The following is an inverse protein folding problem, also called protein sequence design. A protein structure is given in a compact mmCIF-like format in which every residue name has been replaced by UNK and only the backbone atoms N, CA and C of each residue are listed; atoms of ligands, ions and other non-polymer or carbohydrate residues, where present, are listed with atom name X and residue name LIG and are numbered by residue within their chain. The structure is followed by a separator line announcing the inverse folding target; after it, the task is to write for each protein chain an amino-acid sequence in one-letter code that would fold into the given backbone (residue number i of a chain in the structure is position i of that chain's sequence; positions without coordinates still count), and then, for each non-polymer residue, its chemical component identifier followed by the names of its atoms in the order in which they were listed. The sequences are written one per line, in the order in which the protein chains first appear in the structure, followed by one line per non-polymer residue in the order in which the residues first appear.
data_IF_702708788268
#
_entry.id   IF_702708788268
#
_cell.length_a   1.000
_cell.length_b   1.000
_cell.length_c   1.000
_cell.angle_alpha   90.00
_cell.angle_beta   90.00
_cell.angle_gamma   90.00
#
_symmetry.space_group_name_H-M   'P 1'
#
loop_
_entity.id
_entity.type
_entity.pdbx_description
1 polymer ?
#
# COMPACT_ATOMS: atom_id res chain seq x y z
N UNK A 1 -3.29 -0.23 -21.09
CA UNK A 1 -4.03 -0.67 -20.02
C UNK A 1 -3.67 -1.31 -18.82
N UNK A 2 -3.52 -0.92 -17.67
CA UNK A 2 -3.16 -1.43 -15.95
C UNK A 2 -2.80 -2.69 -16.55
N UNK A 3 -2.96 -3.63 -17.10
CA UNK A 3 -2.51 -5.34 -17.28
C UNK A 3 -0.84 -5.20 -17.80
N UNK A 4 -0.96 -3.95 -19.31
CA UNK A 4 0.18 -3.89 -19.63
C UNK A 4 1.48 -3.05 -18.90
N UNK A 5 0.97 -1.95 -17.58
CA UNK A 5 1.87 -1.35 -16.68
C UNK A 5 2.20 -2.32 -15.79
N UNK A 6 1.66 -3.42 -15.47
CA UNK A 6 1.46 -4.47 -14.54
C UNK A 6 2.72 -5.67 -14.65
N UNK A 7 2.79 -5.94 -16.23
CA UNK A 7 3.81 -6.90 -16.87
C UNK A 7 5.19 -5.97 -17.09
N UNK A 8 4.81 -4.33 -17.29
CA UNK A 8 6.28 -4.05 -17.78
C UNK A 8 7.00 -3.80 -16.06
N UNK A 9 6.45 -4.21 -14.84
CA UNK A 9 6.76 -4.26 -13.28
C UNK A 9 8.05 -5.32 -13.29
N UNK A 10 7.86 -6.69 -14.25
CA UNK A 10 9.00 -7.55 -13.92
C UNK A 10 10.33 -7.13 -14.69
N UNK A 11 10.39 -5.83 -15.81
CA UNK A 11 11.57 -5.10 -16.05
C UNK A 11 12.44 -4.24 -15.07
N UNK A 12 11.66 -3.99 -13.95
CA UNK A 12 12.22 -2.81 -12.94
C UNK A 12 13.38 -3.64 -12.17
N UNK A 13 13.08 -4.99 -11.97
CA UNK A 13 14.06 -5.83 -10.58
C UNK A 13 14.50 -7.27 -11.41
N UNK A 14 15.88 -7.29 -11.63
CA UNK A 14 16.33 -8.64 -11.87
C UNK A 14 15.75 -9.72 -10.70
N UNK A 15 15.27 -10.96 -11.38
CA UNK A 15 14.51 -11.94 -10.56
C UNK A 15 13.17 -11.86 -9.53
N UNK A 16 12.49 -10.75 -10.23
CA UNK A 16 10.96 -10.63 -9.61
C UNK A 16 10.04 -10.99 -10.48
N UNK A 17 9.47 -12.04 -9.67
CA UNK A 17 7.97 -12.80 -10.42
C UNK A 17 6.81 -12.09 -9.93
N UNK A 18 6.25 -12.09 -11.11
CA UNK A 18 4.62 -11.56 -10.95
C UNK A 18 3.90 -12.53 -11.71
N UNK A 19 2.63 -13.02 -10.79
CA UNK A 19 1.94 -13.16 -10.55
C UNK A 19 0.10 -12.22 -11.17
N UNK A 20 -0.51 -12.47 -11.99
CA UNK A 20 -1.74 -11.66 -11.89
C UNK A 20 -2.59 -13.16 -11.95
N UNK A 21 -3.98 -12.91 -11.13
CA UNK A 21 -5.07 -13.64 -11.76
C UNK A 21 -6.07 -12.96 -10.55
N UNK A 22 -7.43 -12.55 -11.29
CA UNK A 22 -8.39 -11.75 -11.38
C UNK A 22 -8.01 -10.66 -10.67
N UNK A 23 -8.17 -9.68 -9.76
CA UNK A 23 -7.99 -8.44 -9.51
C UNK A 23 -6.88 -8.26 -8.46
N UNK A 24 -6.21 -9.45 -8.57
CA UNK A 24 -5.10 -9.43 -7.75
C UNK A 24 -3.57 -9.30 -8.47
N UNK A 25 -2.43 -9.25 -7.92
CA UNK A 25 -1.00 -9.00 -8.08
C UNK A 25 -0.44 -9.27 -7.09
N UNK A 26 0.80 -10.60 -7.76
CA UNK A 26 1.64 -10.75 -6.72
C UNK A 26 3.12 -10.52 -6.96
N UNK A 27 4.13 -10.49 -6.49
CA UNK A 27 4.89 -9.77 -6.36
C UNK A 27 5.87 -10.50 -5.53
N UNK A 28 7.56 -11.35 -5.74
CA UNK A 28 7.80 -12.66 -5.20
C UNK A 28 9.75 -12.44 -5.59
N UNK A 29 10.14 -11.61 -4.99
CA UNK A 29 11.76 -11.50 -5.44
C UNK A 29 12.65 -12.70 -4.13
N UNK A 30 13.71 -13.46 -4.39
CA UNK A 30 14.62 -13.92 -3.17
C UNK A 30 14.64 -12.48 -2.30
N UNK A 31 14.99 -12.96 -0.87
CA UNK A 31 15.47 -11.92 0.02
C UNK A 31 16.69 -11.48 -0.21
N UNK A 32 16.88 -9.46 -0.08
CA UNK A 32 18.40 -9.22 -0.08
C UNK A 32 17.68 -7.59 0.48
N UNK A 33 19.00 -7.02 1.12
CA UNK A 33 18.03 -5.99 1.73
C UNK A 33 18.00 -4.98 0.62
N UNK A 34 18.92 -5.27 -0.29
CA UNK A 34 18.57 -4.01 -1.84
C UNK A 34 17.90 -4.67 -2.38
N UNK A 35 16.98 -5.89 -2.39
CA UNK A 35 15.83 -6.38 -3.65
C UNK A 35 14.82 -5.80 -2.14
N UNK A 36 14.80 -5.88 -1.22
CA UNK A 36 13.64 -5.43 -0.59
C UNK A 36 13.21 -3.99 -0.90
N UNK A 37 14.77 -2.89 -0.50
CA UNK A 37 14.31 -1.75 -0.79
C UNK A 37 13.53 -1.57 -2.52
N UNK A 38 14.38 -1.93 -3.02
CA UNK A 38 13.81 -1.79 -4.64
C UNK A 38 11.91 -2.75 -4.76
N UNK A 39 11.55 -3.44 -4.28
CA UNK A 39 10.10 -3.97 -4.26
C UNK A 39 9.36 -2.78 -3.34
N UNK A 40 10.31 -2.22 -2.47
CA UNK A 40 9.10 -1.02 -1.37
C UNK A 40 9.02 -0.07 -2.53
N UNK A 41 9.92 -0.08 -3.27
CA UNK A 41 9.47 1.15 -4.29
C UNK A 41 9.22 1.09 -5.51
N UNK A 42 9.03 -0.32 -5.83
CA UNK A 42 7.94 -0.61 -6.58
C UNK A 42 6.64 -0.62 -6.44
N UNK A 43 6.70 -0.94 -5.39
CA UNK A 43 5.02 -1.15 -4.62
C UNK A 43 4.27 0.60 -4.37
N UNK A 44 5.35 1.15 -4.07
CA UNK A 44 4.98 2.39 -4.00
C UNK A 44 4.33 2.90 -5.05
N UNK A 45 5.18 3.10 -5.78
CA UNK A 45 5.51 3.60 -7.00
C UNK A 45 3.92 3.22 -7.60
N UNK A 46 3.79 1.55 -7.78
CA UNK A 46 2.62 1.35 -8.00
C UNK A 46 1.17 1.21 -7.83
N UNK A 47 0.76 1.23 -6.92
CA UNK A 47 0.36 2.22 -5.89
C UNK A 47 0.17 3.63 -6.30
N UNK A 48 0.38 4.20 -5.91
CA UNK A 48 0.79 5.95 -6.42
C UNK A 48 0.12 5.92 -8.21
N UNK A 49 0.47 5.30 -8.95
CA UNK A 49 -0.34 5.25 -10.29
C UNK A 49 -1.50 4.64 -10.49
N UNK A 50 -1.94 3.78 -9.67
CA UNK A 50 -3.31 3.20 -9.47
C UNK A 50 -4.04 4.04 -8.62
N UNK A 51 -3.58 4.81 -7.99
CA UNK A 51 -4.18 5.99 -7.24
C UNK A 51 -4.86 7.04 -8.22
N UNK A 52 -3.56 7.61 -9.47
CA UNK A 52 -3.54 8.18 -10.08
C UNK A 52 -4.80 7.90 -11.45
N UNK A 53 -4.53 6.58 -11.88
CA UNK A 53 -6.18 6.23 -12.29
C UNK A 53 -7.53 5.99 -11.75
N UNK A 54 -7.47 6.43 -10.18
CA UNK A 54 -8.48 6.57 -9.58
C UNK A 54 -8.71 5.11 -9.11
N UNK A 55 -7.69 4.08 -8.58
CA UNK A 55 -8.22 2.97 -8.52
C UNK A 55 -7.33 2.72 -7.04
N UNK A 56 -8.36 2.41 -5.63
CA UNK A 56 -7.85 1.98 -4.57
C UNK A 56 -7.47 0.79 -4.49
N UNK A 57 -6.18 0.42 -3.93
CA UNK A 57 -5.78 -1.48 -3.59
C UNK A 57 -5.27 -0.99 -2.48
N UNK A 58 -5.08 -2.22 -1.61
CA UNK A 58 -4.82 -3.08 -0.51
C UNK A 58 -3.56 -4.02 -0.75
N UNK A 59 -2.94 -4.45 0.20
CA UNK A 59 -2.26 -5.34 0.03
C UNK A 59 -1.55 -6.03 1.79
N UNK A 60 -0.69 -7.11 1.22
CA UNK A 60 0.52 -7.07 2.18
C UNK A 60 1.64 -7.82 2.24
N UNK A 61 2.53 -7.33 2.75
CA UNK A 61 3.92 -8.09 2.34
C UNK A 61 4.17 -8.55 3.16
N UNK A 62 5.08 -9.38 3.42
CA UNK A 62 5.77 -10.52 3.71
C UNK A 62 6.91 -11.44 3.55
N UNK A 63 7.79 -12.16 4.39
CA UNK A 63 9.16 -12.80 4.31
C UNK A 63 8.45 -14.29 4.69
N UNK A 64 8.90 -15.41 3.90
CA UNK A 64 8.99 -16.50 4.43
C UNK A 64 9.65 -17.55 3.28
N UNK A 65 9.40 -18.76 3.59
CA UNK A 65 9.92 -19.46 2.20
C UNK A 65 9.24 -19.62 1.33
N UNK A 66 9.64 -19.76 0.19
CA UNK A 66 9.00 -19.20 -1.13
C UNK A 66 9.23 -21.15 -2.36
N UNK A 67 8.72 -21.65 -2.49
CA UNK A 67 8.86 -22.76 -3.93
C UNK A 67 8.05 -22.85 -4.67
N UNK A 68 8.65 -22.41 -6.07
CA UNK A 68 8.14 -22.62 -7.04
C UNK A 68 8.24 -23.82 -8.14
N UNK A 69 7.77 -24.90 -8.63
CA UNK A 69 8.14 -25.31 -10.29
C UNK A 69 6.86 -24.77 -11.48
N UNK A 70 7.28 -25.37 -11.90
CA UNK A 70 5.72 -25.26 -13.40
C UNK A 70 4.22 -25.63 -12.91
N UNK A 71 3.94 -26.37 -12.24
CA UNK A 71 2.86 -26.97 -11.68
C UNK A 71 2.61 -26.88 -10.03
N UNK A 72 3.66 -26.56 -9.23
CA UNK A 72 3.63 -26.12 -7.96
C UNK A 72 3.92 -25.25 -7.19
N UNK A 73 3.15 -24.71 -6.16
CA UNK A 73 3.67 -23.43 -5.97
C UNK A 73 3.38 -23.49 -4.33
N UNK A 74 4.22 -23.28 -3.08
CA UNK A 74 4.56 -23.75 -1.87
C UNK A 74 4.84 -22.14 -1.28
N UNK A 75 4.00 -21.22 -0.73
CA UNK A 75 4.75 -19.94 -0.05
C UNK A 75 4.06 -19.13 0.58
N UNK A 76 4.94 -20.10 1.93
CA UNK A 76 4.28 -19.11 3.72
C UNK A 76 4.01 -17.58 2.90
N UNK A 77 5.43 -17.51 2.67
CA UNK A 77 5.41 -15.63 2.36
C UNK A 77 4.18 -14.83 1.90
N UNK A 78 3.80 -15.83 0.67
CA UNK A 78 2.43 -15.47 -0.07
C UNK A 78 1.02 -15.95 0.74
N UNK A 79 0.95 -16.53 1.50
CA UNK A 79 0.03 -17.17 2.09
C UNK A 79 -0.29 -15.79 3.35
N UNK A 80 1.01 -15.64 4.09
CA UNK A 80 0.76 -14.70 5.47
C UNK A 80 0.69 -12.88 4.70
N UNK A 81 1.12 -12.80 3.35
CA UNK A 81 1.13 -11.84 2.71
C UNK A 81 -0.62 -11.53 2.37
N UNK A 82 -1.33 -12.45 1.86
CA UNK A 82 -2.58 -12.95 1.91
C UNK A 82 -3.56 -12.92 2.95
N UNK A 83 -3.09 -12.93 3.68
CA UNK A 83 -3.54 -12.78 5.24
C UNK A 83 -3.79 -11.37 5.96
N UNK A 84 -3.10 -10.48 5.52
CA UNK A 84 -2.61 -9.18 5.76
C UNK A 84 -3.96 -8.65 4.94
N UNK A 85 -3.68 -8.94 3.35
CA UNK A 85 -4.65 -8.07 3.09
C UNK A 85 -5.58 -8.37 3.29
N UNK A 86 -6.48 -9.65 3.64
CA UNK A 86 -7.83 -9.89 3.37
C UNK A 86 -8.04 -9.75 4.64
N UNK A 87 -7.64 -9.97 6.37
CA UNK A 87 -7.78 -9.58 7.00
C UNK A 87 -7.83 -8.44 7.69
N UNK A 88 -6.55 -7.89 7.51
CA UNK A 88 -6.31 -6.84 8.33
C UNK A 88 -5.71 -5.21 7.84
N UNK A 89 -5.74 -5.27 6.54
CA UNK A 89 -5.39 -4.21 5.07
C UNK A 89 -7.28 -3.63 4.75
N UNK A 90 -7.86 -3.22 5.83
CA UNK A 90 -9.01 -2.84 5.90
C UNK A 90 -9.24 -1.72 5.30
N UNK A 91 -8.44 -0.66 4.74
CA UNK A 91 -7.94 0.52 4.42
C UNK A 91 -7.01 0.55 2.53
N UNK A 92 -7.03 1.24 1.64
CA UNK A 92 -5.86 1.57 0.59
C UNK A 92 -4.18 1.49 1.07
N UNK A 93 -4.01 0.70 1.92
CA UNK A 93 -2.62 0.26 2.27
C UNK A 93 -2.36 -0.43 1.99
N UNK A 94 -0.52 -0.72 1.71
CA UNK A 94 0.20 -2.27 1.50
C UNK A 94 0.79 -2.34 2.98
N UNK A 95 0.42 -3.19 4.24
CA UNK A 95 1.33 -3.50 5.24
C UNK A 95 2.11 -4.46 5.24
N UNK A 96 2.87 -4.06 5.85
CA UNK A 96 4.16 -4.67 5.78
C UNK A 96 4.14 -5.76 6.78
N UNK A 97 4.53 -6.95 7.13
CA UNK A 97 4.55 -7.90 8.66
C UNK A 97 5.63 -7.79 9.39
N UNK A 98 5.19 -7.77 10.79
CA UNK A 98 6.07 -7.26 12.14
C UNK A 98 7.50 -8.12 11.18
N UNK A 99 7.44 -9.78 10.90
CA UNK A 99 8.56 -10.49 10.99
C UNK A 99 9.40 -10.13 9.93
N UNK A 100 9.08 -9.17 8.61
CA UNK A 100 9.76 -8.74 7.90
C UNK A 100 10.35 -6.91 8.16
N UNK A 101 9.54 -6.17 8.99
CA UNK A 101 9.55 -5.82 9.62
C UNK A 101 10.83 -5.42 10.89
N UNK A 102 10.51 -6.71 11.50
CA UNK A 102 11.72 -7.20 12.29
C UNK A 102 13.26 -7.43 12.01
N UNK A 103 12.88 -8.20 10.66
CA UNK A 103 13.80 -8.50 9.90
C UNK A 103 14.94 -7.60 9.23
N UNK A 104 14.27 -6.25 8.47
CA UNK A 104 14.95 -5.70 8.09
C UNK A 104 15.63 -4.23 8.75
N UNK A 105 14.88 -4.16 10.06
CA UNK A 105 15.06 -2.65 10.44
C UNK A 105 15.71 -3.57 12.30
N UNK A 106 16.38 -2.92 12.47
CA UNK A 106 16.86 -3.01 13.92
C UNK A 106 16.27 -2.10 14.27
N UNK A 107 15.32 -1.58 15.83
CA UNK A 107 14.66 -0.67 16.42
C UNK A 107 15.08 0.60 16.04
N UNK A 108 16.32 0.65 15.75
CA UNK A 108 16.82 2.56 15.94
C UNK A 108 16.85 3.18 14.47
N UNK A 109 16.75 2.17 13.28
CA UNK A 109 17.06 3.21 12.37
C UNK A 109 15.26 3.01 11.59
N UNK A 110 14.00 2.51 12.30
CA UNK A 110 13.05 2.32 11.90
C UNK A 110 11.65 4.04 11.51
N UNK A 111 12.36 4.69 12.57
CA UNK A 111 11.96 6.17 12.60
C UNK A 111 12.46 6.80 11.77
N UNK A 112 13.10 7.00 11.16
CA UNK A 112 14.01 7.83 9.68
C UNK A 112 13.76 7.58 8.22
N UNK A 113 12.65 6.07 8.32
CA UNK A 113 12.80 5.48 6.89
C UNK A 113 11.44 6.08 6.64
N UNK A 114 11.31 7.06 5.37
CA UNK A 114 10.52 7.63 4.63
C UNK A 114 9.30 7.02 3.77
N UNK A 115 10.15 5.84 3.84
CA UNK A 115 9.04 4.42 2.46
C UNK A 115 8.11 3.71 3.90
N UNK A 116 8.40 4.09 4.71
CA UNK A 116 7.12 3.58 5.98
C UNK A 116 6.51 4.79 6.73
N UNK A 117 5.20 4.39 7.00
CA UNK A 117 4.20 4.94 7.82
C UNK A 117 3.87 4.08 8.97
N UNK A 118 3.98 4.81 10.68
CA UNK A 118 3.37 3.73 11.12
C UNK A 118 1.93 4.75 11.50
N UNK A 119 1.32 3.55 11.43
CA UNK A 119 -0.18 4.03 11.85
C UNK A 119 -0.97 3.67 13.18
N UNK A 120 -1.61 4.31 13.62
CA UNK A 120 -2.49 4.30 14.89
C UNK A 120 -2.68 2.95 15.15
N UNK A 121 -3.08 2.35 14.77
CA UNK A 121 -3.32 0.41 14.97
C UNK A 121 -1.82 -0.48 15.29
N UNK A 122 -1.00 0.35 15.28
CA UNK A 122 0.49 -0.33 15.47
C UNK A 122 1.05 -1.03 14.82
N UNK A 123 0.52 -0.80 13.18
CA UNK A 123 1.13 -1.33 11.81
C UNK A 123 1.99 -0.71 10.90
N UNK A 124 3.12 -0.85 10.17
CA UNK A 124 3.81 -0.08 9.39
C UNK A 124 3.09 -0.17 8.05
N UNK A 125 3.06 0.83 7.42
CA UNK A 125 2.78 0.58 5.59
C UNK A 125 3.99 1.45 5.00
N UNK A 126 3.31 1.03 3.45
CA UNK A 126 4.38 1.45 2.44
C UNK A 126 3.84 2.68 2.31
N UNK A 127 4.54 4.11 2.63
CA UNK A 127 4.51 5.41 2.25
C UNK A 127 4.10 5.60 0.17
N UNK A 128 3.16 5.29 -0.09
CA UNK A 128 2.84 5.47 -1.25
C UNK A 128 3.04 6.91 -2.02
N UNK A 129 3.03 7.97 -1.39
CA UNK A 129 2.85 9.13 -1.60
C UNK A 129 3.83 9.80 -1.11
N UNK A 130 5.04 8.99 -0.67
CA UNK A 130 6.24 10.26 -0.46
C UNK A 130 6.82 10.77 -1.79
N UNK A 131 6.90 10.36 -2.99
CA UNK A 131 7.47 11.15 -4.07
C UNK A 131 6.45 12.17 -5.02
N UNK A 132 5.30 11.99 -4.21
CA UNK A 132 3.94 12.75 -4.78
C UNK A 132 4.12 14.21 -3.88
N UNK A 133 3.69 15.36 -4.69
CA UNK A 133 2.91 16.55 -4.34
C UNK A 133 1.89 16.36 -3.73
N UNK A 134 1.42 17.68 -2.80
CA UNK A 134 0.43 18.06 -2.31
C UNK A 134 -0.52 18.67 -3.66
N UNK A 135 -0.57 18.68 -4.81
CA UNK A 135 -1.76 19.62 -5.49
C UNK A 135 -1.47 17.92 -6.70
N UNK A 136 -1.17 17.46 -7.10
CA UNK A 136 -1.47 15.87 -7.84
C UNK A 136 -1.83 14.76 -6.97
N UNK A 137 -1.35 14.41 -5.87
CA UNK A 137 -1.67 13.53 -4.95
C UNK A 137 -2.83 13.92 -4.36
N UNK A 138 -3.97 15.19 -3.94
CA UNK A 138 -5.44 15.52 -4.39
C UNK A 138 -5.81 15.13 -5.16
N UNK A 139 -5.71 15.60 -6.43
CA UNK A 139 -6.45 15.75 -7.50
C UNK A 139 -6.82 13.81 -8.03
N UNK A 140 -5.41 13.13 -7.52
CA UNK A 140 -5.92 11.56 -7.79
C UNK A 140 -7.04 10.96 -6.72
N UNK A 141 -6.52 11.66 -5.51
CA UNK A 141 -7.77 11.32 -4.34
C UNK A 141 -9.44 11.89 -5.00
N UNK A 142 -9.06 13.05 -5.41
CA UNK A 142 -10.52 13.30 -5.88
C UNK A 142 -11.40 12.49 -7.24
N UNK A 143 -9.94 11.81 -7.89
CA UNK A 143 -10.46 11.14 -9.23
C UNK A 143 -10.68 9.32 -8.52
N UNK A 144 -10.35 8.91 -7.37
CA UNK A 144 -10.89 8.13 -6.61
C UNK A 144 -11.58 7.83 -5.55
N UNK A 145 -11.97 9.12 -5.11
CA UNK A 145 -13.34 8.99 -4.38
C UNK A 145 -14.25 10.38 -4.18
N UNK A 146 -15.28 9.88 -3.90
CA UNK A 146 -16.57 11.07 -4.58
C UNK A 146 -16.79 12.09 -3.64
N UNK A 147 -17.01 13.70 -4.14
CA UNK A 147 -17.10 14.82 -3.30
C UNK A 147 -17.56 14.52 -1.61
N UNK A 148 -18.47 14.00 -1.70
CA UNK A 148 -19.16 13.22 -0.92
C UNK A 148 -19.06 12.35 -0.58
N UNK A 149 -18.55 12.15 1.60
CA UNK A 149 -18.50 10.65 1.61
C UNK A 149 -19.57 9.63 1.54
N UNK A 150 -19.22 8.52 1.10
CA UNK A 150 -20.20 7.33 1.25
C UNK A 150 -20.93 7.21 3.08
N UNK A 151 -22.38 7.20 2.52
CA UNK A 151 -23.13 6.94 3.60
C UNK A 151 -22.78 5.24 4.26
N UNK A 152 -22.30 4.40 3.27
CA UNK A 152 -22.14 3.12 4.17
C UNK A 152 -20.82 3.42 4.76
N UNK A 153 -21.08 2.88 5.80
CA UNK A 153 -19.78 3.37 6.68
C UNK A 153 -18.57 2.42 6.53
N UNK A 154 -18.51 1.43 5.76
CA UNK A 154 -16.96 0.38 5.66
C UNK A 154 -16.76 1.51 4.52
N UNK A 155 -17.33 1.89 3.40
CA UNK A 155 -16.60 2.84 2.49
C UNK A 155 -16.28 4.28 2.82
N UNK A 156 -17.38 4.57 3.64
CA UNK A 156 -16.71 5.88 4.09
C UNK A 156 -15.25 6.31 4.92
N UNK A 157 -15.13 4.66 5.75
CA UNK A 157 -13.67 4.75 6.58
C UNK A 157 -12.87 4.56 5.94
N UNK A 158 -13.09 4.14 4.67
CA UNK A 158 -11.62 4.43 3.47
C UNK A 158 -11.25 5.69 3.41
N UNK A 159 -12.28 6.36 2.36
CA UNK A 159 -12.61 7.51 1.74
C UNK A 159 -12.15 8.48 3.23
N UNK A 160 -12.26 8.09 4.61
CA UNK A 160 -11.79 9.02 5.52
C UNK A 160 -10.28 9.37 5.84
N UNK A 161 -9.60 7.41 5.85
CA UNK A 161 -8.38 7.11 5.66
C UNK A 161 -7.66 7.63 4.63
N UNK A 162 -7.94 7.91 3.46
CA UNK A 162 -7.27 8.19 2.59
C UNK A 162 -7.26 9.85 2.33
N UNK A 163 -7.98 10.34 2.65
CA UNK A 163 -7.97 11.84 3.00
C UNK A 163 -6.95 12.25 4.60
N UNK A 164 -7.26 11.09 5.47
CA UNK A 164 -6.10 11.52 6.80
C UNK A 164 -4.98 11.27 6.48
N UNK A 165 -4.46 10.41 5.53
CA UNK A 165 -3.21 9.78 4.97
C UNK A 165 -2.60 11.00 4.20
N UNK A 166 -3.34 11.90 2.88
CA UNK A 166 -2.83 12.97 2.27
C UNK A 166 -2.87 13.99 3.70
N UNK A 167 -3.63 13.89 4.59
CA UNK A 167 -3.24 15.32 5.31
C UNK A 167 -1.81 14.97 6.31
N UNK A 168 -1.84 13.91 6.71
CA UNK A 168 -0.42 13.73 7.69
C UNK A 168 1.06 13.35 6.83
N UNK A 169 0.45 13.45 5.54
CA UNK A 169 2.12 13.31 4.32
C UNK A 169 1.99 14.65 3.81
N UNK A 170 0.80 15.54 3.62
CA UNK A 170 1.06 17.24 3.35
C UNK A 170 0.78 17.89 4.11
N UNK A 171 1.22 18.03 5.34
CA UNK A 171 0.51 19.00 6.57
C UNK A 171 0.51 20.72 6.26
N UNK A 172 1.07 21.04 5.44
CA UNK A 172 0.71 22.39 4.98
C UNK A 172 -0.23 22.69 3.82
N UNK A 173 -0.88 21.48 3.37
CA UNK A 173 -1.90 21.46 2.46
C UNK A 173 -2.99 21.39 2.51
N UNK A 174 -3.35 21.04 4.14
CA UNK A 174 -4.44 20.37 4.73
C UNK A 174 -5.72 20.17 3.97
N UNK A 175 -6.59 19.08 4.01
CA UNK A 175 -8.00 18.71 3.31
C UNK A 175 -8.76 18.60 4.15
N UNK A 176 -10.28 19.04 4.33
CA UNK A 176 -11.16 18.20 4.79
C UNK A 176 -11.09 17.59 6.44
N UNK A 177 -10.70 18.55 7.19
CA UNK A 177 -10.27 18.35 8.72
C UNK A 177 -11.39 17.79 9.58
N UNK A 178 -12.59 17.57 8.87
CA UNK A 178 -13.43 17.27 10.39
C UNK A 178 -14.64 16.10 9.50
N UNK A 179 -14.39 15.13 9.58
CA UNK A 179 -15.40 13.52 9.00
C UNK A 179 -15.80 12.62 10.34
N UNK A 180 -15.19 12.75 11.50
CA UNK A 180 -15.67 11.91 12.28
C UNK A 180 -16.87 12.33 13.40
N UNK A 181 -16.86 13.47 13.59
CA UNK A 181 -17.80 14.12 14.70
C UNK A 181 -18.81 15.39 13.61
N UNK A 182 -19.84 15.01 13.37
CA UNK A 182 -20.87 15.83 13.09
C UNK A 182 -21.57 16.50 14.34
N UNK A 183 -22.05 17.95 14.36
CA UNK A 183 -22.87 18.72 15.24
C UNK A 183 -23.88 18.16 14.71
N UNK A 184 -25.30 18.03 15.21
CA UNK A 184 -26.35 17.37 15.24
C UNK A 184 -27.38 18.39 14.27
N UNK A 185 -27.10 19.71 14.66
CA UNK A 185 -27.58 20.74 13.78
C UNK A 185 -27.10 21.35 12.78
N UNK A 186 -25.90 20.35 12.02
CA UNK A 186 -25.57 20.81 10.97
C UNK A 186 -25.99 20.11 9.47
#
# INVERSE_FOLDING_TARGET
TIHLKTKELKKTIIGLEITQFSDSVVLAIPYSQENYKKVVDVISNYQYDLLNDGILCRGGASYGKHFSTEDFLFSNGMIDAYKIESTIALTPRVIISKELIDLVYPASELSKNEHLILESDGLYFINYMKNGNADDSWKAICKAIPDELSENPSIRSKHIWLIDYYNHQFPESKRKDNHRFVSPDA
#
